data_IF_808582170869
#
_entry.id   IF_808582170869
#
_cell.length_a   1.000
_cell.length_b   1.000
_cell.length_c   1.000
_cell.angle_alpha   90.00
_cell.angle_beta   90.00
_cell.angle_gamma   90.00
#
_symmetry.space_group_name_H-M   'P 1'
#
loop_
_entity.id
_entity.type
_entity.pdbx_description
1 polymer ?
#
# COMPACT_ATOMS: atom_id res chain seq x y z
N UNK A 1 -26.36 14.26 -20.82
CA UNK A 1 -25.84 12.76 -21.18
C UNK A 1 -24.55 13.00 -20.85
N UNK A 2 -23.95 13.02 -18.95
CA UNK A 2 -23.07 13.05 -18.73
C UNK A 2 -22.82 12.36 -17.45
N UNK A 3 -22.46 11.13 -17.35
CA UNK A 3 -22.64 10.26 -16.45
C UNK A 3 -21.44 8.83 -17.24
N UNK A 4 -20.70 8.15 -16.37
CA UNK A 4 -20.00 6.90 -16.30
C UNK A 4 -18.83 7.02 -17.57
N UNK A 5 -18.25 7.67 -17.90
CA UNK A 5 -16.46 8.14 -18.44
C UNK A 5 -15.39 8.49 -17.28
N UNK A 6 -15.74 8.77 -16.35
CA UNK A 6 -14.63 9.04 -15.02
C UNK A 6 -14.27 7.41 -14.52
N UNK A 7 -15.14 6.66 -14.40
CA UNK A 7 -14.98 5.42 -13.80
C UNK A 7 -14.42 4.17 -14.34
N UNK A 8 -14.33 4.58 -15.86
CA UNK A 8 -13.40 3.36 -16.58
C UNK A 8 -12.21 3.49 -16.67
N UNK A 9 -12.20 5.07 -16.93
CA UNK A 9 -10.45 5.54 -17.08
C UNK A 9 -9.59 5.42 -15.62
N UNK A 10 -10.35 5.62 -14.44
CA UNK A 10 -9.87 4.96 -12.94
C UNK A 10 -9.29 3.98 -12.91
N UNK A 11 -9.47 2.99 -13.63
CA UNK A 11 -9.83 0.97 -13.65
C UNK A 11 -8.93 0.73 -14.20
N UNK A 12 -8.30 1.18 -15.33
CA UNK A 12 -7.35 0.82 -16.40
C UNK A 12 -6.19 0.57 -16.33
N UNK A 13 -5.78 0.85 -15.05
CA UNK A 13 -3.86 0.78 -14.80
C UNK A 13 -3.06 1.93 -15.20
N UNK A 14 -3.44 2.60 -16.68
CA UNK A 14 -2.81 3.53 -17.32
C UNK A 14 -2.11 4.35 -16.20
N UNK A 15 -3.49 5.50 -15.23
CA UNK A 15 -2.59 6.46 -14.44
C UNK A 15 -1.21 6.06 -13.69
N UNK A 16 -1.73 4.98 -13.26
CA UNK A 16 -0.52 4.42 -12.10
C UNK A 16 0.33 4.24 -13.03
N UNK A 17 0.65 2.69 -14.09
CA UNK A 17 1.22 2.78 -15.02
C UNK A 17 2.55 4.08 -15.46
N UNK A 18 1.75 4.95 -16.08
CA UNK A 18 2.59 6.68 -16.49
C UNK A 18 2.62 6.86 -15.00
N UNK A 19 2.51 7.02 -13.84
CA UNK A 19 3.48 7.58 -12.89
C UNK A 19 4.44 7.13 -12.26
N UNK A 20 4.10 5.50 -12.47
CA UNK A 20 5.40 4.26 -12.30
C UNK A 20 6.63 5.00 -13.01
N UNK A 21 5.99 5.04 -14.53
CA UNK A 21 7.30 5.13 -15.36
C UNK A 21 8.23 6.48 -15.32
N UNK A 22 7.31 7.89 -14.83
CA UNK A 22 7.86 9.03 -14.59
C UNK A 22 8.88 8.64 -13.54
N UNK A 23 8.55 8.06 -12.43
CA UNK A 23 9.48 7.68 -10.84
C UNK A 23 10.72 6.66 -11.45
N UNK A 24 10.56 6.39 -12.59
CA UNK A 24 11.49 4.93 -12.95
C UNK A 24 12.39 5.45 -13.95
N UNK A 25 11.97 6.82 -14.52
CA UNK A 25 12.54 7.40 -15.39
C UNK A 25 13.76 8.62 -14.52
N UNK A 26 13.00 9.53 -13.80
CA UNK A 26 13.72 10.06 -12.95
C UNK A 26 14.83 8.63 -11.91
N UNK A 27 15.01 7.72 -11.69
CA UNK A 27 15.84 6.47 -11.64
C UNK A 27 15.36 6.83 -10.17
N UNK A 28 14.12 6.63 -9.37
CA UNK A 28 13.37 6.60 -8.42
C UNK A 28 12.59 5.42 -8.22
N UNK A 29 13.33 4.07 -7.71
CA UNK A 29 12.46 3.04 -6.62
C UNK A 29 11.26 3.07 -6.21
N UNK A 30 10.33 2.66 -6.44
CA UNK A 30 8.99 3.38 -6.09
C UNK A 30 8.05 1.81 -6.22
N UNK A 31 7.06 1.32 -5.21
CA UNK A 31 6.21 0.47 -4.69
C UNK A 31 4.79 1.13 -4.40
N UNK A 32 3.93 0.51 -5.39
CA UNK A 32 2.16 0.97 -5.46
C UNK A 32 2.16 0.79 -4.00
N UNK A 33 1.14 2.14 -3.59
CA UNK A 33 0.40 1.46 -2.10
C UNK A 33 -0.88 2.22 -2.14
N UNK A 34 -1.58 1.93 -1.04
CA UNK A 34 -2.60 2.58 -0.84
C UNK A 34 -4.01 1.89 -1.30
N UNK A 35 -5.15 2.98 -1.39
CA UNK A 35 -6.52 1.94 -1.85
C UNK A 35 -6.47 1.67 -2.89
N UNK A 36 -5.96 1.95 -4.26
CA UNK A 36 -5.88 1.12 -5.29
C UNK A 36 -5.13 -0.35 -5.65
N UNK A 37 -3.94 -0.30 -4.77
CA UNK A 37 -3.40 -1.28 -4.57
C UNK A 37 -4.22 -2.60 -4.52
N UNK A 38 -5.44 -2.26 -3.09
CA UNK A 38 -6.49 -3.49 -3.10
C UNK A 38 -6.72 -4.04 -4.28
N UNK A 39 -7.22 -3.02 -4.95
CA UNK A 39 -7.28 -3.58 -6.16
C UNK A 39 -7.20 -4.31 -7.35
N UNK A 40 -5.89 -4.27 -7.37
CA UNK A 40 -4.99 -5.40 -7.95
C UNK A 40 -4.99 -6.77 -7.16
N UNK A 41 -4.96 -7.05 -5.86
CA UNK A 41 -5.51 -7.91 -4.97
C UNK A 41 -6.56 -8.25 -5.17
N UNK A 42 -7.34 -7.98 -6.22
CA UNK A 42 -9.11 -8.43 -6.26
C UNK A 42 -10.08 -7.67 -5.57
N UNK A 43 -9.92 -6.73 -4.42
CA UNK A 43 -10.60 -6.30 -3.33
C UNK A 43 -11.63 -5.28 -4.27
N UNK A 44 -13.13 -5.29 -4.38
CA UNK A 44 -13.91 -4.22 -5.00
C UNK A 44 -14.09 -3.12 -3.81
N UNK A 45 -13.17 -2.08 -3.69
CA UNK A 45 -12.44 -0.92 -3.36
C UNK A 45 -13.05 0.51 -3.88
N UNK A 46 -13.54 1.28 -3.37
CA UNK A 46 -13.68 2.80 -3.95
C UNK A 46 -12.37 3.01 -4.10
N UNK A 47 -11.90 3.80 -5.19
CA UNK A 47 -10.69 4.59 -5.57
C UNK A 47 -10.75 5.67 -5.50
N UNK A 48 -10.65 6.35 -4.07
CA UNK A 48 -10.19 7.86 -4.05
C UNK A 48 -8.66 8.37 -4.06
N UNK A 49 -7.52 7.66 -3.85
CA UNK A 49 -6.26 7.82 -3.98
C UNK A 49 -5.51 6.81 -5.02
N UNK A 50 -4.50 7.10 -5.37
CA UNK A 50 -3.12 6.21 -5.97
C UNK A 50 -1.81 6.74 -4.90
N UNK A 51 -1.08 6.15 -4.07
CA UNK A 51 -0.10 6.07 -3.80
C UNK A 51 1.20 5.13 -3.90
N UNK A 52 2.06 5.93 -3.57
CA UNK A 52 3.68 5.34 -3.93
C UNK A 52 4.54 5.39 -2.55
N UNK A 53 4.73 4.30 -2.38
CA UNK A 53 6.36 4.21 -1.55
C UNK A 53 7.34 4.56 -2.14
N UNK A 54 8.21 5.21 -1.58
CA UNK A 54 9.62 5.58 -2.37
C UNK A 54 10.69 5.74 -1.09
N UNK A 55 12.22 5.50 -1.56
CA UNK A 55 13.13 5.40 -0.43
C UNK A 55 13.54 6.74 -0.29
N UNK A 56 13.70 7.20 1.07
CA UNK A 56 13.12 8.18 1.56
C UNK A 56 14.25 9.67 0.98
N UNK A 57 15.45 9.54 0.51
CA UNK A 57 16.66 10.40 -0.30
C UNK A 57 16.00 10.49 -1.69
N UNK A 58 15.05 9.47 -1.72
CA UNK A 58 14.45 9.66 -3.22
C UNK A 58 13.22 10.43 -3.55
N UNK A 59 12.63 11.10 -2.52
CA UNK A 59 11.53 11.77 -2.04
C UNK A 59 11.74 13.06 -2.93
N UNK A 60 12.71 13.81 -2.94
CA UNK A 60 12.51 14.82 -3.66
C UNK A 60 13.13 15.16 -5.15
N UNK A 61 13.40 14.16 -5.38
CA UNK A 61 13.44 13.48 -7.00
C UNK A 61 12.36 13.21 -7.56
N UNK A 62 11.75 12.16 -6.70
CA UNK A 62 9.99 11.86 -7.31
C UNK A 62 9.21 12.76 -7.34
N UNK A 63 9.21 14.08 -6.26
CA UNK A 63 8.55 14.89 -6.47
C UNK A 63 8.87 16.10 -7.55
N UNK A 64 9.71 16.10 -8.02
CA UNK A 64 10.16 17.15 -9.01
C UNK A 64 10.28 16.64 -10.35
N UNK A 65 10.30 15.37 -10.67
CA UNK A 65 9.84 14.39 -12.07
C UNK A 65 8.35 14.84 -11.89
N UNK A 66 7.35 14.24 -11.02
CA UNK A 66 5.81 14.61 -10.99
C UNK A 66 5.42 16.00 -11.52
N UNK A 67 6.44 17.39 -10.36
CA UNK A 67 6.61 18.53 -11.22
C UNK A 67 6.46 18.48 -12.92
N UNK A 68 7.38 18.25 -13.08
CA UNK A 68 7.75 18.37 -14.38
C UNK A 68 7.34 17.45 -15.49
N UNK A 69 6.53 16.21 -14.81
CA UNK A 69 5.66 15.98 -15.93
C UNK A 69 4.11 16.12 -16.05
N UNK A 70 3.48 17.52 -15.13
CA UNK A 70 2.86 18.65 -14.79
C UNK A 70 1.51 18.10 -13.69
N UNK A 71 2.12 17.60 -12.86
CA UNK A 71 1.14 17.05 -11.50
C UNK A 71 1.94 17.88 -10.42
N UNK A 72 0.84 19.17 -10.32
CA UNK A 72 0.81 20.02 -9.00
C UNK A 72 0.80 19.54 -7.80
N UNK A 73 2.07 19.98 -7.21
CA UNK A 73 2.47 19.70 -6.15
C UNK A 73 0.99 20.31 -4.83
N UNK A 74 1.24 19.94 -3.90
CA UNK A 74 -0.13 20.61 -3.30
C UNK A 74 0.73 21.63 -2.04
N UNK A 75 0.44 23.20 -2.27
CA UNK A 75 1.03 24.10 -1.82
C UNK A 75 0.83 24.16 -0.19
N UNK A 76 -0.13 23.37 0.12
CA UNK A 76 -0.69 23.16 1.56
C UNK A 76 -0.83 21.76 2.04
N UNK A 77 0.75 21.52 2.21
CA UNK A 77 1.08 20.17 2.85
C UNK A 77 0.38 19.87 4.22
N UNK A 78 -0.12 20.73 5.44
CA UNK A 78 -0.36 20.15 6.25
C UNK A 78 -2.15 20.58 6.34
N UNK A 79 -2.22 21.28 5.65
CA UNK A 79 -3.84 21.87 6.09
C UNK A 79 -4.77 20.97 4.94
N UNK A 80 -4.54 20.99 3.72
CA UNK A 80 -5.35 20.46 2.64
C UNK A 80 -6.17 19.44 3.36
N UNK A 81 -7.38 19.53 3.39
CA UNK A 81 -8.61 18.19 3.62
C UNK A 81 -8.32 17.17 2.50
N UNK A 82 -8.05 17.55 1.12
CA UNK A 82 -8.14 16.86 -0.11
C UNK A 82 -7.64 15.65 -0.35
N UNK A 83 -6.57 15.53 0.89
CA UNK A 83 -5.80 14.21 1.04
C UNK A 83 -6.56 13.58 2.49
N UNK A 84 -7.16 13.60 3.11
CA UNK A 84 -7.76 13.31 4.26
C UNK A 84 -9.03 13.05 4.21
N UNK A 85 -9.14 11.51 3.27
CA UNK A 85 -10.84 11.20 3.36
C UNK A 85 -10.66 9.94 3.99
N UNK A 86 -10.12 9.27 4.65
CA UNK A 86 -10.68 7.80 5.41
C UNK A 86 -9.43 7.97 6.67
N UNK A 87 -8.82 9.15 7.59
CA UNK A 87 -8.08 8.70 8.39
C UNK A 87 -6.78 8.14 8.46
N UNK A 88 -6.50 8.08 6.88
CA UNK A 88 -5.20 7.45 6.37
C UNK A 88 -3.99 8.23 6.77
N UNK A 89 -2.76 7.54 7.26
CA UNK A 89 -1.39 8.46 7.50
C UNK A 89 -1.36 9.30 6.49
N UNK A 90 -0.98 10.83 6.76
CA UNK A 90 -1.21 11.85 6.08
C UNK A 90 0.21 11.41 5.02
N UNK A 91 0.25 11.81 3.71
CA UNK A 91 1.49 11.42 2.72
C UNK A 91 2.67 12.71 3.06
N UNK A 92 3.77 12.57 2.87
CA UNK A 92 5.00 13.63 2.99
C UNK A 92 4.63 14.33 1.79
N UNK A 93 4.13 13.88 0.90
CA UNK A 93 3.92 15.13 -0.57
C UNK A 93 2.58 14.24 -1.38
N UNK A 94 1.76 15.36 -1.79
CA UNK A 94 0.82 14.70 -2.57
C UNK A 94 0.21 15.77 -3.84
N UNK A 95 -0.17 15.23 -4.69
CA UNK A 95 -0.48 15.60 -5.99
C UNK A 95 -2.27 16.21 -6.61
N UNK A 96 -2.45 17.35 -6.56
CA UNK A 96 -4.12 17.31 -7.04
C UNK A 96 -4.15 16.21 -8.59
N UNK A 97 -4.78 15.62 -8.71
CA UNK A 97 -5.15 14.98 -10.38
C UNK A 97 -6.47 15.51 -10.49
N UNK A 98 -7.36 15.74 -9.35
CA UNK A 98 -8.52 16.13 -9.60
C UNK A 98 -9.41 16.45 -8.29
N UNK A 99 -10.70 16.99 -7.87
CA UNK A 99 -11.03 17.54 -7.06
C UNK A 99 -11.39 16.43 -5.80
N UNK A 100 -11.55 15.08 -6.45
CA UNK A 100 -11.45 13.85 -5.78
C UNK A 100 -10.41 13.05 -6.01
N UNK A 101 -9.53 13.17 -6.28
CA UNK A 101 -8.41 12.17 -6.35
C UNK A 101 -7.12 12.50 -6.44
N UNK A 102 -6.35 12.26 -5.39
CA UNK A 102 -5.00 12.62 -4.84
C UNK A 102 -4.15 11.68 -5.23
N UNK A 103 -2.70 11.76 -5.78
CA UNK A 103 -1.56 11.29 -5.54
C UNK A 103 -0.83 11.35 -4.87
N UNK A 104 -0.30 9.90 -3.88
CA UNK A 104 0.04 10.40 -2.74
C UNK A 104 1.97 9.85 -2.38
N UNK A 105 2.79 10.68 -2.07
CA UNK A 105 4.18 10.00 -1.56
C UNK A 105 4.28 9.84 -0.20
N UNK A 106 4.85 8.29 -0.20
CA UNK A 106 5.15 7.81 1.70
C UNK A 106 6.20 7.49 1.17
N UNK A 107 7.61 8.37 2.78
CA UNK A 107 8.65 7.64 2.75
C UNK A 107 8.74 6.37 3.19
N UNK A 108 10.05 5.68 2.57
CA UNK A 108 9.91 3.93 2.90
C UNK A 108 10.14 3.72 4.52
N UNK A 109 10.75 4.92 5.25
CA UNK A 109 11.09 4.59 6.58
C UNK A 109 9.59 4.56 7.39
N UNK A 110 9.12 5.40 6.91
CA UNK A 110 7.45 5.31 7.56
C UNK A 110 6.29 4.54 6.99
N UNK A 111 6.58 3.60 6.48
CA UNK A 111 5.36 3.12 5.66
C UNK A 111 5.57 1.45 5.65
N UNK A 112 7.22 1.42 4.63
CA UNK A 112 7.39 0.18 5.13
C UNK A 112 8.79 -0.14 5.16
N UNK A 113 9.42 -0.15 6.40
CA UNK A 113 10.53 -0.13 6.65
C UNK A 113 11.07 -1.43 6.95
N UNK A 114 10.67 -2.45 6.99
CA UNK A 114 11.16 -4.05 6.94
C UNK A 114 11.36 -4.19 5.46
N UNK A 115 10.71 -3.73 4.36
CA UNK A 115 10.34 -3.73 3.25
C UNK A 115 12.07 -3.63 2.02
N UNK A 116 12.97 -3.88 2.44
CA UNK A 116 14.29 -4.22 2.09
C UNK A 116 14.58 -3.84 0.57
N UNK A 117 14.05 -4.80 -0.39
CA UNK A 117 13.86 -4.99 -1.75
C UNK A 117 13.94 -3.55 -2.32
N UNK A 118 12.93 -2.56 -1.44
CA UNK A 118 12.49 -1.56 -2.44
C UNK A 118 14.28 -0.53 -2.48
N UNK A 119 15.09 -0.89 -2.18
CA UNK A 119 16.61 0.01 -1.99
C UNK A 119 17.43 -0.94 -2.76
N UNK A 120 17.10 -2.31 -3.02
CA UNK A 120 17.93 -2.47 -3.66
C UNK A 120 17.86 -2.98 -5.73
N UNK A 121 18.57 -2.69 -6.56
CA UNK A 121 18.72 -3.07 -7.51
C UNK A 121 18.84 -4.40 -8.31
N UNK A 122 18.48 -5.54 -7.15
CA UNK A 122 18.58 -7.08 -7.43
C UNK A 122 17.54 -7.77 -7.04
N UNK A 123 16.36 -7.19 -6.72
CA UNK A 123 14.85 -7.97 -5.77
C UNK A 123 14.08 -8.96 -6.92
N UNK A 124 14.89 -8.85 -8.15
CA UNK A 124 14.84 -10.20 -9.07
C UNK A 124 15.15 -11.52 -8.88
N UNK A 125 16.01 -11.28 -8.02
CA UNK A 125 17.16 -12.49 -7.26
C UNK A 125 16.61 -12.75 -5.81
N UNK A 126 16.24 -12.51 -5.01
CA UNK A 126 15.45 -12.47 -3.59
C UNK A 126 14.71 -13.96 -3.56
N UNK A 127 15.16 -15.40 -2.63
CA UNK A 127 14.65 -16.40 -3.00
C UNK A 127 13.04 -16.25 -2.30
N UNK A 128 12.66 -15.19 -1.53
CA UNK A 128 10.95 -14.70 -0.88
C UNK A 128 10.82 -13.30 -1.88
N UNK A 129 10.08 -13.40 -3.36
CA UNK A 129 9.21 -12.47 -3.42
C UNK A 129 8.87 -11.39 -2.81
N UNK A 130 9.09 -10.38 -2.07
CA UNK A 130 8.43 -9.16 -1.39
C UNK A 130 8.14 -8.86 -2.37
N UNK A 131 8.32 -7.86 -3.75
CA UNK A 131 7.60 -7.52 -4.13
C UNK A 131 7.33 -8.04 -5.77
N UNK A 132 6.82 -8.05 -6.11
CA UNK A 132 5.98 -8.50 -7.46
C UNK A 132 5.54 -7.38 -8.56
N UNK A 133 5.92 -7.72 -9.32
CA UNK A 133 5.29 -7.05 -10.73
C UNK A 133 3.71 -7.37 -10.39
N UNK A 134 3.06 -5.91 -10.65
CA UNK A 134 1.58 -5.81 -10.52
C UNK A 134 1.01 -6.42 -11.77
N UNK A 135 1.73 -7.36 -12.95
CA UNK A 135 0.91 -8.28 -13.62
C UNK A 135 1.69 -9.95 -13.40
N UNK A 136 2.50 -9.97 -12.00
CA UNK A 136 2.69 -11.43 -11.70
C UNK A 136 1.80 -12.11 -11.94
N UNK A 137 1.50 -13.51 -12.26
CA UNK A 137 0.51 -14.24 -12.48
C UNK A 137 0.24 -15.06 -10.53
N UNK A 138 0.85 -14.57 -10.09
CA UNK A 138 0.92 -14.59 -8.66
C UNK A 138 -0.36 -13.49 -7.64
N UNK A 139 -0.81 -12.96 -8.81
CA UNK A 139 -1.94 -12.18 -8.40
C UNK A 139 -3.32 -12.43 -9.17
N UNK A 140 -4.42 -12.05 -8.35
CA UNK A 140 -5.60 -12.88 -9.38
C UNK A 140 -6.22 -12.08 -10.41
N UNK A 141 -6.34 -12.96 -11.27
CA UNK A 141 -6.71 -12.06 -12.54
C UNK A 141 -7.83 -11.08 -12.39
N UNK A 142 -8.54 -10.23 -13.62
CA UNK A 142 -9.76 -9.38 -13.72
C UNK A 142 -10.94 -10.76 -13.43
N UNK A 143 -11.57 -10.53 -12.33
CA UNK A 143 -13.08 -11.19 -12.36
C UNK A 143 -14.27 -10.64 -11.97
N UNK A 144 -15.38 -10.72 -12.49
CA UNK A 144 -17.06 -10.08 -12.40
C UNK A 144 -16.98 -10.05 -10.47
N UNK A 145 -17.11 -9.02 -9.97
CA UNK A 145 -17.42 -8.71 -8.99
C UNK A 145 -16.76 -8.72 -8.29
N UNK A 146 -15.39 -8.55 -8.79
CA UNK A 146 -13.85 -8.28 -7.66
C UNK A 146 -12.99 -6.65 -8.61
N UNK A 147 -12.14 -6.89 -7.58
CA UNK A 147 -11.14 -5.62 -7.99
C UNK A 147 -10.64 -5.72 -9.55
N UNK A 148 -9.54 -4.47 -10.07
CA UNK A 148 -9.24 -4.77 -11.30
C UNK A 148 -8.33 -5.95 -11.35
N UNK A 149 -7.76 -6.43 -10.12
CA UNK A 149 -6.74 -7.69 -10.30
C UNK A 149 -5.63 -7.54 -11.07
N UNK A 150 -4.73 -8.64 -11.61
CA UNK A 150 -3.49 -7.94 -12.18
C UNK A 150 -3.38 -7.53 -13.24
N UNK A 151 -2.75 -6.60 -13.19
CA UNK A 151 -2.24 -5.63 -14.70
C UNK A 151 -2.07 -6.27 -15.55
N UNK A 152 -2.41 -5.85 -17.27
CA UNK A 152 -1.40 -6.40 -18.14
C UNK A 152 -0.42 -6.25 -18.22
N UNK A 153 0.19 -6.89 -18.77
CA UNK A 153 2.18 -7.70 -19.23
C UNK A 153 2.62 -6.32 -19.45
N UNK A 154 2.17 -5.18 -20.13
CA UNK A 154 3.05 -4.39 -20.81
C UNK A 154 2.72 -2.82 -19.54
N UNK A 155 2.23 -3.59 -18.15
CA UNK A 155 2.60 -2.70 -17.17
C UNK A 155 2.91 -3.56 -16.44
N UNK A 156 4.03 -4.22 -16.44
CA UNK A 156 5.12 -5.14 -15.57
C UNK A 156 6.17 -4.19 -15.00
N UNK A 157 6.27 -3.05 -14.85
CA UNK A 157 7.46 -2.37 -14.15
C UNK A 157 6.74 -1.64 -13.33
N UNK A 158 5.26 -2.03 -13.40
CA UNK A 158 4.45 -1.21 -11.63
C UNK A 158 4.78 -2.41 -10.53
N UNK A 159 5.28 -1.69 -9.69
CA UNK A 159 6.00 -2.83 -8.59
C UNK A 159 4.47 -2.67 -7.38
N UNK A 160 4.45 -3.79 -6.38
CA UNK A 160 3.69 -4.25 -5.52
C UNK A 160 3.88 -5.10 -4.42
N UNK A 161 3.46 -4.52 -3.00
CA UNK A 161 4.10 -5.74 -2.20
C UNK A 161 3.62 -7.05 -2.47
N UNK A 162 4.16 -8.23 -2.51
CA UNK A 162 3.51 -9.41 -2.01
C UNK A 162 2.09 -9.10 -1.22
N UNK A 163 1.17 -10.25 -1.45
CA UNK A 163 -0.20 -10.28 -0.60
C UNK A 163 0.30 -10.16 1.18
N UNK A 164 0.85 -11.70 0.94
CA UNK A 164 1.60 -11.29 2.81
C UNK A 164 2.61 -10.40 3.30
N UNK A 165 3.41 -9.71 2.81
CA UNK A 165 4.26 -8.67 3.02
C UNK A 165 3.08 -7.56 3.15
N UNK A 166 2.34 -7.07 2.65
CA UNK A 166 1.37 -5.97 2.47
C UNK A 166 0.63 -6.75 3.53
N UNK A 167 0.24 -7.66 4.47
CA UNK A 167 -0.53 -7.83 5.71
C UNK A 167 0.53 -7.40 6.91
N UNK A 168 1.56 -8.04 6.53
CA UNK A 168 2.81 -7.93 7.58
C UNK A 168 3.26 -6.64 8.00
N UNK A 169 3.18 -5.50 6.66
CA UNK A 169 3.50 -4.18 6.74
C UNK A 169 2.07 -3.30 7.46
N UNK A 170 0.56 -3.95 6.97
CA UNK A 170 -0.39 -3.39 8.08
C UNK A 170 -0.46 -3.96 8.94
N UNK A 171 0.14 -4.80 9.98
CA UNK A 171 0.20 -5.67 11.26
C UNK A 171 1.11 -4.58 11.78
N UNK A 172 2.73 -4.26 11.32
CA UNK A 172 3.63 -3.47 11.92
C UNK A 172 3.01 -2.24 11.70
N UNK A 173 1.71 -1.06 10.77
CA UNK A 173 1.67 0.27 10.80
C UNK A 173 0.39 -0.19 12.24
N UNK A 174 -0.22 -0.94 12.31
CA UNK A 174 -1.10 -1.04 13.36
C UNK A 174 -0.41 -0.86 14.98
N UNK A 175 0.60 -1.71 15.12
CA UNK A 175 1.56 -1.70 16.35
C UNK A 175 2.30 -0.23 16.41
N UNK A 176 2.92 -0.10 15.49
CA UNK A 176 3.23 1.60 15.61
C UNK A 176 2.45 2.43 15.53
N UNK A 177 1.18 2.48 15.04
CA UNK A 177 0.08 3.76 15.28
C UNK A 177 -1.32 2.77 16.51
N UNK A 178 -0.31 2.10 17.35
CA UNK A 178 -1.33 1.91 17.93
C UNK A 178 -2.35 2.77 19.03
N UNK A 179 -3.77 2.41 19.62
CA UNK A 179 -4.79 3.61 20.25
C UNK A 179 -4.66 4.90 19.24
N UNK A 180 -4.40 5.15 18.28
CA UNK A 180 -4.04 5.97 17.21
C UNK A 180 -5.83 5.99 16.43
N UNK A 181 -5.79 7.28 15.68
CA UNK A 181 -7.05 6.83 14.44
C UNK A 181 -6.37 6.01 13.49
N UNK A 182 -5.18 6.27 12.80
CA UNK A 182 -4.72 5.46 11.94
C UNK A 182 -4.73 4.14 12.16
N UNK A 183 -4.87 3.22 13.57
CA UNK A 183 -4.99 2.03 13.90
C UNK A 183 -6.18 1.39 12.99
N UNK A 184 -7.19 2.50 13.37
CA UNK A 184 -8.70 1.76 12.63
C UNK A 184 -8.55 1.77 11.14
N UNK A 185 -7.83 2.31 10.07
CA UNK A 185 -7.98 2.26 9.09
C UNK A 185 -6.65 1.17 8.64
N UNK A 186 -5.74 0.98 9.30
CA UNK A 186 -4.88 -0.02 8.99
C UNK A 186 -5.42 -1.33 9.28
N UNK A 187 -6.51 -1.65 10.03
CA UNK A 187 -7.49 -2.99 10.71
C UNK A 187 -8.66 -3.01 9.24
N UNK A 188 -9.07 -1.68 8.79
CA UNK A 188 -10.04 -2.25 7.85
C UNK A 188 -9.30 -2.56 6.40
N UNK A 189 -8.21 -1.63 5.96
CA UNK A 189 -7.23 -2.66 4.81
C UNK A 189 -7.01 -3.97 5.03
N UNK A 190 -6.76 -4.57 6.24
CA UNK A 190 -6.69 -5.84 6.55
C UNK A 190 -7.23 -6.88 6.64
N UNK A 191 -8.78 -6.23 7.08
CA UNK A 191 -9.69 -6.84 7.01
C UNK A 191 -10.62 -7.37 5.48
N UNK A 192 -10.17 -6.34 4.34
CA UNK A 192 -10.84 -6.19 3.10
C UNK A 192 -9.87 -7.65 2.17
N UNK A 193 -8.50 -7.58 2.82
CA UNK A 193 -7.81 -8.81 2.93
C UNK A 193 -8.62 -10.39 2.85
N UNK A 194 -8.61 -10.01 4.30
CA UNK A 194 -9.33 -11.18 5.15
C UNK A 194 -10.16 -11.73 4.14
N UNK A 195 -10.95 -10.36 3.65
CA UNK A 195 -12.77 -11.29 3.20
C UNK A 195 -12.66 -11.56 2.17
N UNK A 196 -11.28 -10.86 0.72
CA UNK A 196 -11.98 -11.03 -0.69
C UNK A 196 -10.81 -11.74 -0.89
N UNK A 197 -9.11 -12.15 -0.43
CA UNK A 197 -8.08 -12.55 -0.80
C UNK A 197 -8.02 -13.90 0.00
N UNK A 198 -7.54 -13.55 1.40
CA UNK A 198 -7.16 -14.50 2.19
C UNK A 198 -8.28 -16.14 1.69
N UNK A 199 -7.67 -17.37 1.74
CA UNK A 199 -7.84 -19.21 1.10
C UNK A 199 -8.21 -19.28 -0.01
N UNK A 200 -8.05 -17.87 -1.00
CA UNK A 200 -7.89 -18.06 -2.22
C UNK A 200 -6.91 -18.74 -2.81
N UNK A 201 -5.84 -18.95 -4.10
CA UNK A 201 -4.98 -19.82 -4.78
C UNK A 201 -3.84 -18.80 -4.73
N UNK A 202 -4.41 -17.48 -4.22
CA UNK A 202 -3.01 -16.11 -4.11
C UNK A 202 -2.41 -15.98 -2.68
N UNK A 203 -3.24 -16.26 -1.76
CA UNK A 203 -2.95 -16.09 -0.57
C UNK A 203 -3.57 -16.72 0.78
N UNK A 204 -3.06 -17.28 1.41
CA UNK A 204 -3.62 -17.98 2.78
C UNK A 204 -2.51 -17.43 3.95
N UNK A 205 -2.95 -17.43 5.40
CA UNK A 205 -2.53 -17.30 6.80
C UNK A 205 -1.19 -17.51 6.86
N UNK A 206 -0.82 -19.02 6.24
CA UNK A 206 0.20 -19.66 6.52
C UNK A 206 1.24 -19.04 5.41
N UNK A 207 1.04 -18.15 4.88
CA UNK A 207 2.50 -17.55 4.13
C UNK A 207 2.86 -16.54 4.66
N UNK A 208 1.90 -15.59 6.42
CA UNK A 208 2.57 -14.69 6.96
C UNK A 208 3.82 -15.57 7.95
N UNK A 209 4.53 -14.83 8.51
CA UNK A 209 5.36 -14.76 9.29
C UNK A 209 4.94 -15.58 10.79
N UNK A 210 5.50 -16.58 11.61
CA UNK A 210 4.91 -17.29 12.83
C UNK A 210 4.35 -15.70 13.89
N UNK A 211 4.99 -15.01 13.75
CA UNK A 211 4.93 -13.38 14.69
C UNK A 211 3.46 -12.93 14.57
N UNK A 212 3.33 -12.79 13.01
CA UNK A 212 2.22 -11.84 12.77
C UNK A 212 0.89 -12.92 12.36
N UNK A 213 1.09 -14.08 12.54
CA UNK A 213 -0.25 -15.66 12.27
C UNK A 213 -0.83 -15.24 12.96
N UNK A 214 -0.98 -15.03 14.30
CA UNK A 214 -1.71 -15.44 15.27
C UNK A 214 -2.76 -13.94 15.47
N UNK A 215 -2.07 -13.09 15.75
CA UNK A 215 -3.30 -11.97 15.74
C UNK A 215 -4.13 -12.05 14.15
N UNK A 216 -3.56 -12.57 13.18
CA UNK A 216 -4.65 -12.09 11.56
C UNK A 216 -5.25 -13.08 11.84
N UNK A 217 -4.90 -14.45 12.22
CA UNK A 217 -6.11 -15.37 12.55
C UNK A 217 -7.01 -14.68 13.78
N UNK A 218 -6.82 -14.52 14.74
CA UNK A 218 -7.44 -13.76 15.45
C UNK A 218 -8.96 -13.01 14.63
N UNK A 219 -8.43 -12.14 13.90
CA UNK A 219 -9.00 -11.33 12.95
C UNK A 219 -10.11 -12.01 12.55
N UNK A 220 -9.25 -12.80 11.57
CA UNK A 220 -10.41 -13.88 10.98
C UNK A 220 -11.25 -14.55 11.40
N UNK A 221 -10.60 -15.09 13.06
CA UNK A 221 -11.80 -15.54 12.91
C UNK A 221 -13.28 -14.86 14.43
N UNK A 222 -12.66 -13.50 13.93
CA UNK A 222 -13.33 -12.96 14.82
C UNK A 222 -13.35 -12.44 16.64
N UNK A 223 -12.17 -12.98 17.00
CA UNK A 223 -12.15 -13.33 18.22
C UNK A 223 -11.53 -11.90 19.16
N UNK A 224 -12.24 -11.18 19.16
CA UNK A 224 -12.24 -9.86 20.00
C UNK A 224 -11.87 -10.31 21.19
N UNK A 225 -12.11 -11.09 21.97
CA UNK A 225 -11.38 -11.53 23.43
C UNK A 225 -10.03 -11.89 23.47
N UNK A 226 -9.21 -12.38 22.49
CA UNK A 226 -7.68 -12.39 22.27
C UNK A 226 -7.10 -11.28 21.28
N UNK A 227 -7.60 -10.97 20.25
CA UNK A 227 -7.18 -10.52 18.97
C UNK A 227 -6.57 -9.22 20.09
N UNK A 228 -7.39 -7.94 20.96
CA UNK A 228 -5.84 -6.98 21.14
C UNK A 228 -5.22 -7.53 21.81
N UNK A 229 -5.25 -8.32 23.06
CA UNK A 229 -4.00 -8.84 23.52
C UNK A 229 -2.93 -9.65 22.91
N UNK A 230 -3.33 -10.03 21.78
CA UNK A 230 -1.90 -10.35 20.58
C UNK A 230 -1.46 -9.33 19.88
N UNK A 231 -1.95 -8.33 19.78
CA UNK A 231 -1.35 -6.90 19.31
C UNK A 231 -0.46 -6.41 20.27
N UNK A 232 -1.01 -6.84 21.26
CA UNK A 232 0.18 -5.61 22.04
C UNK A 232 1.17 -6.80 22.91
N UNK A 233 1.14 -8.19 22.58
CA UNK A 233 2.05 -9.14 23.11
C UNK A 233 3.29 -8.69 21.82
N UNK A 234 2.44 -8.27 19.97
CA UNK A 234 3.29 -8.42 19.02
C UNK A 234 3.90 -7.33 19.13
N UNK A 235 3.18 -6.19 19.39
CA UNK A 235 4.13 -4.76 19.68
C UNK A 235 5.27 -4.68 20.71
N UNK A 236 4.83 -4.93 21.80
CA UNK A 236 6.01 -5.80 22.76
C UNK A 236 7.05 -6.12 22.16
N UNK A 237 7.02 -7.31 21.67
CA UNK A 237 8.36 -8.36 20.95
C UNK A 237 8.85 -7.39 20.04
N UNK A 238 7.96 -6.85 19.23
CA UNK A 238 8.84 -5.61 18.19
C UNK A 238 9.32 -4.70 18.66
N UNK A 239 8.84 -3.89 19.38
CA UNK A 239 9.62 -2.91 20.16
C UNK A 239 10.59 -3.45 21.22
N UNK A 240 10.69 -4.24 21.75
CA UNK A 240 11.83 -5.27 22.57
C UNK A 240 13.30 -5.26 21.77
N UNK A 241 12.71 -5.84 20.07
CA UNK A 241 13.65 -6.25 18.92
C UNK A 241 14.01 -4.85 18.17
N UNK A 242 13.79 -3.85 18.64
CA UNK A 242 14.30 -2.45 18.04
C UNK A 242 13.61 -2.52 16.73
N UNK A 243 12.76 -3.28 16.02
CA UNK A 243 11.79 -3.24 14.83
C UNK A 243 10.78 -2.25 14.36
N UNK A 244 10.28 -1.62 15.90
CA UNK A 244 8.94 -0.96 15.34
C UNK A 244 10.12 0.50 15.26
N UNK A 245 9.42 0.93 13.86
CA UNK A 245 10.24 2.11 13.66
C UNK A 245 9.71 3.68 14.49
N UNK A 246 10.32 3.81 14.89
CA UNK A 246 10.19 5.00 16.19
C UNK A 246 9.36 6.51 15.56
N UNK A 247 8.43 6.65 14.79
CA UNK A 247 8.08 7.70 14.08
C UNK A 247 8.37 9.16 14.21
N UNK A 248 9.55 9.60 13.99
CA UNK A 248 9.95 11.00 13.83
C UNK A 248 9.27 11.59 12.64
N UNK A 249 7.96 11.70 13.58
CA UNK A 249 7.30 12.87 12.95
C UNK A 249 5.70 12.63 13.57
N UNK A 250 4.82 13.58 14.70
CA UNK A 250 4.08 13.61 15.16
C UNK A 250 4.23 15.37 14.85
#
# INVERSE_FOLDING_TARGET
MDDDMAGKTLLDGKPVARICQILNSAGVPNVLWGNYLLTIYGVPTIIDDVAFVVPDDGITAASSALAQANFTPCGNKLTCDRSYRFQARRPLEHFHMSHVFVLSLYRKSDTLWELTDLDSPTWETAPARLILSASDPSLPPAAPGRGQGRLPSEYSAVRVPAVAKYCESLLLLMCRDYNTTYETYWMALLTYIIEYVDETDYFSANDLSYEFRKFYCAVKEADASSMWSLLEELRADLSSSGRLSNGRNL
#
